data_IF_921270703356
#
_entry.id   IF_921270703356
#
_cell.length_a   1.000
_cell.length_b   1.000
_cell.length_c   1.000
_cell.angle_alpha   90.00
_cell.angle_beta   90.00
_cell.angle_gamma   90.00
#
_symmetry.space_group_name_H-M   'P 1'
#
loop_
_entity.id
_entity.type
_entity.pdbx_description
1 polymer ?
#
# COMPACT_ATOMS: atom_id res chain seq x y z
N UNK A 1 -23.33 -3.08 -1.39
CA UNK A 1 -21.89 -2.26 -0.49
C UNK A 1 -20.47 -2.87 -0.64
N UNK A 2 -20.43 -3.20 -2.49
CA UNK A 2 -19.25 -3.71 -2.80
C UNK A 2 -18.22 -2.39 -3.48
N UNK A 3 -18.92 -2.06 -4.23
CA UNK A 3 -17.92 -1.15 -5.06
C UNK A 3 -17.30 0.18 -5.01
N UNK A 4 -17.92 0.79 -3.59
CA UNK A 4 -17.09 1.90 -3.10
C UNK A 4 -15.72 1.67 -2.38
N UNK A 5 -16.12 0.21 -1.58
CA UNK A 5 -14.68 -0.43 -1.17
C UNK A 5 -13.84 -1.16 -2.01
N UNK A 6 -14.23 -1.48 -3.50
CA UNK A 6 -13.69 -2.09 -4.16
C UNK A 6 -12.64 -0.90 -4.94
N UNK A 7 -13.21 0.22 -5.22
CA UNK A 7 -12.44 1.33 -5.58
C UNK A 7 -11.44 1.89 -4.40
N UNK A 8 -12.14 2.02 -3.30
CA UNK A 8 -10.80 2.85 -1.95
C UNK A 8 -9.60 1.07 -2.06
N UNK A 9 -9.85 0.10 -2.31
CA UNK A 9 -8.71 -0.57 -2.10
C UNK A 9 -8.08 -0.85 -3.53
N UNK A 10 -7.96 -0.83 -4.51
CA UNK A 10 -7.94 -0.44 -5.71
C UNK A 10 -6.81 0.72 -5.73
N UNK A 11 -7.34 2.39 -4.94
CA UNK A 11 -6.84 3.23 -5.10
C UNK A 11 -5.35 3.32 -3.71
N UNK A 12 -5.62 2.37 -2.91
CA UNK A 12 -4.27 1.93 -1.48
C UNK A 12 -3.89 1.02 -2.42
N UNK A 13 -4.24 0.04 -3.20
CA UNK A 13 -3.05 -0.69 -3.57
C UNK A 13 -2.11 -0.02 -5.03
N UNK A 14 -2.45 1.48 -5.63
CA UNK A 14 -1.66 2.06 -6.72
C UNK A 14 -0.79 2.22 -5.57
N UNK A 15 -1.43 3.43 -4.38
CA UNK A 15 -0.13 4.06 -3.80
C UNK A 15 0.61 3.29 -3.08
N UNK A 16 0.14 2.03 -2.62
CA UNK A 16 1.05 1.56 -1.91
C UNK A 16 2.37 0.82 -2.76
N UNK A 17 1.99 0.41 -4.34
CA UNK A 17 2.86 0.36 -5.48
C UNK A 17 3.90 1.78 -5.26
N UNK A 18 3.35 2.80 -5.53
CA UNK A 18 3.68 3.89 -5.75
C UNK A 18 4.92 4.34 -4.54
N UNK A 19 4.64 4.45 -3.32
CA UNK A 19 5.05 4.12 -2.54
C UNK A 19 6.28 3.49 -2.12
N UNK A 20 5.89 2.05 -2.89
CA UNK A 20 7.59 1.20 -3.02
C UNK A 20 8.61 1.81 -3.86
N UNK A 21 8.27 2.07 -5.19
CA UNK A 21 8.81 2.49 -6.10
C UNK A 21 9.52 3.91 -5.95
N UNK A 22 8.93 4.80 -5.05
CA UNK A 22 9.82 6.01 -3.89
C UNK A 22 10.72 5.14 -3.29
N UNK A 23 10.12 4.31 -2.82
CA UNK A 23 11.29 3.87 -1.61
C UNK A 23 12.62 3.02 -2.49
N UNK A 24 12.50 2.38 -3.64
CA UNK A 24 13.92 2.10 -3.97
C UNK A 24 14.23 3.22 -4.52
N UNK A 25 13.90 4.43 -4.95
CA UNK A 25 14.67 5.16 -5.67
C UNK A 25 15.03 6.16 -4.68
N UNK A 26 14.39 6.14 -3.89
CA UNK A 26 15.49 7.36 -2.18
C UNK A 26 16.73 6.33 -2.15
N UNK A 27 16.12 5.20 -1.78
CA UNK A 27 17.44 3.97 -1.53
C UNK A 27 19.05 4.37 -2.71
N UNK A 28 18.37 4.22 -3.65
CA UNK A 28 19.74 4.46 -4.69
C UNK A 28 20.25 6.05 -4.53
N UNK A 29 19.47 7.06 -3.64
CA UNK A 29 19.76 8.38 -3.65
C UNK A 29 20.70 8.24 -2.26
N UNK A 30 21.20 6.80 -1.37
CA UNK A 30 21.64 7.08 -0.78
C UNK A 30 20.62 7.59 0.94
N UNK A 31 19.66 7.56 0.78
CA UNK A 31 18.69 7.75 1.94
C UNK A 31 18.07 6.72 2.59
N UNK A 32 18.79 6.21 3.37
CA UNK A 32 18.06 4.52 3.64
C UNK A 32 16.69 4.82 4.44
N UNK A 33 16.91 5.95 5.31
CA UNK A 33 15.75 6.28 6.76
C UNK A 33 14.14 6.75 5.37
N UNK A 34 14.81 7.49 4.19
CA UNK A 34 13.36 7.90 3.83
C UNK A 34 12.81 6.87 2.57
N UNK A 35 13.72 5.97 2.00
CA UNK A 35 13.61 4.39 1.79
C UNK A 35 12.80 3.52 2.88
N UNK A 36 13.21 3.44 3.71
CA UNK A 36 12.54 2.51 4.73
C UNK A 36 11.49 3.02 5.43
N UNK A 37 11.49 4.58 5.33
CA UNK A 37 10.08 4.73 5.51
C UNK A 37 9.03 4.24 4.30
N UNK A 38 9.49 5.28 3.45
CA UNK A 38 8.22 4.77 2.06
C UNK A 38 8.37 3.23 1.65
N UNK A 39 8.60 2.15 2.49
CA UNK A 39 8.45 1.06 2.06
C UNK A 39 7.59 0.30 3.05
N UNK A 40 7.75 1.15 4.68
CA UNK A 40 7.34 0.89 5.75
C UNK A 40 5.10 1.31 5.35
N UNK A 41 5.21 2.59 4.62
CA UNK A 41 4.01 2.86 4.57
C UNK A 41 3.14 1.81 3.26
N UNK A 42 4.59 1.88 2.25
CA UNK A 42 3.56 0.64 1.55
C UNK A 42 3.25 -0.69 1.58
N UNK A 43 3.64 -1.05 2.90
CA UNK A 43 3.30 -2.51 3.41
C UNK A 43 2.13 -2.10 4.24
N UNK A 44 1.86 -0.85 4.88
CA UNK A 44 0.69 -0.64 5.35
C UNK A 44 -0.84 -0.61 4.58
N UNK A 45 -0.04 0.33 3.51
CA UNK A 45 -1.03 0.73 2.55
C UNK A 45 -1.61 -0.76 1.64
N UNK A 46 -1.05 -1.63 1.50
CA UNK A 46 -0.87 -2.41 0.84
C UNK A 46 -2.01 -3.94 1.91
N UNK A 47 -1.17 -3.89 3.10
CA UNK A 47 -2.19 -4.44 4.06
C UNK A 47 -3.86 -4.26 4.17
N UNK A 48 -3.91 -2.96 4.24
CA UNK A 48 -5.06 -2.48 4.35
C UNK A 48 -5.93 -2.70 3.16
N UNK A 49 -5.79 -2.82 2.25
CA UNK A 49 -6.07 -2.82 0.70
C UNK A 49 -6.84 -4.38 0.93
N UNK A 50 -5.73 -5.03 1.34
CA UNK A 50 -5.81 -6.50 1.21
C UNK A 50 -7.09 -7.22 2.47
N UNK A 51 -7.07 -6.06 3.32
CA UNK A 51 -8.29 -6.10 4.52
C UNK A 51 -9.37 -6.06 3.75
N UNK A 52 -9.30 -4.66 3.12
CA UNK A 52 -10.46 -4.48 2.41
C UNK A 52 -11.09 -5.45 1.32
N UNK A 53 -10.29 -5.64 0.94
CA UNK A 53 -10.68 -6.92 -0.20
C UNK A 53 -10.65 -8.16 0.72
N UNK A 54 -10.82 -8.80 1.62
CA UNK A 54 -11.12 -10.50 1.92
C UNK A 54 -12.16 -10.36 1.97
N UNK A 55 -12.74 -11.11 2.04
CA UNK A 55 -14.21 -11.43 1.96
C UNK A 55 -14.40 -11.50 3.66
N UNK A 56 -14.98 -10.92 4.08
CA UNK A 56 -15.38 -11.31 5.65
C UNK A 56 -16.58 -12.01 5.52
N UNK A 57 -15.85 -13.60 5.71
CA UNK A 57 -16.89 -15.24 6.18
C UNK A 57 -17.79 -14.57 7.44
N UNK A 58 -19.08 -13.83 6.77
CA UNK A 58 -19.87 -13.72 7.58
C UNK A 58 -20.50 -15.34 8.49
N UNK A 59 -20.34 -14.84 9.72
CA UNK A 59 -20.62 -16.70 10.58
C UNK A 59 -19.71 -17.68 10.63
#
# INVERSE_FOLDING_TARGET
>A
MGSVLDILALVLLVVAIGAFVLGIYVMGNRDDIGALFCFACGAVLLRSSVDLLRPRSAG
#
